data_IF_726260299587
#
_entry.id   IF_726260299587
#
_cell.length_a   1.000
_cell.length_b   1.000
_cell.length_c   1.000
_cell.angle_alpha   90.00
_cell.angle_beta   90.00
_cell.angle_gamma   90.00
#
_symmetry.space_group_name_H-M   'P 1'
#
loop_
_entity.id
_entity.type
_entity.pdbx_description
1 polymer ?
#
# COMPACT_ATOMS: atom_id res chain seq x y z
N UNK A 1 21.68 22.28 -46.94
CA UNK A 1 21.92 21.72 -45.35
C UNK A 1 20.68 21.26 -45.41
N UNK A 2 20.88 20.00 -45.22
CA UNK A 2 19.89 19.06 -44.66
C UNK A 2 20.31 18.37 -43.31
N UNK A 3 19.50 18.74 -42.26
CA UNK A 3 20.49 18.71 -40.77
C UNK A 3 19.36 17.08 -40.91
N UNK A 4 19.62 15.54 -40.57
CA UNK A 4 18.75 14.32 -40.67
C UNK A 4 17.60 14.44 -40.12
N UNK A 5 16.69 13.93 -40.38
CA UNK A 5 15.35 13.64 -39.17
C UNK A 5 15.77 12.77 -38.77
N UNK A 6 16.94 11.81 -38.44
CA UNK A 6 17.07 10.68 -37.66
C UNK A 6 17.37 11.42 -36.44
N UNK A 7 17.05 12.64 -36.23
CA UNK A 7 17.55 12.96 -34.52
C UNK A 7 16.01 13.29 -33.87
N UNK A 8 15.01 13.52 -34.78
CA UNK A 8 13.81 13.72 -34.34
C UNK A 8 13.17 12.11 -33.49
N UNK A 9 13.08 11.48 -33.72
CA UNK A 9 12.44 10.15 -33.87
C UNK A 9 13.80 10.05 -32.47
N UNK A 10 14.76 9.42 -33.20
CA UNK A 10 15.28 9.10 -31.46
C UNK A 10 15.38 9.98 -30.63
N UNK A 11 15.40 11.30 -30.59
CA UNK A 11 15.04 12.29 -29.35
C UNK A 11 13.13 12.03 -28.71
N UNK A 12 12.35 11.54 -29.61
CA UNK A 12 11.08 11.49 -29.27
C UNK A 12 11.71 9.92 -28.41
N UNK A 13 11.95 9.11 -29.09
CA UNK A 13 11.62 7.57 -28.19
C UNK A 13 12.62 7.87 -27.25
N UNK A 14 13.53 8.33 -26.88
CA UNK A 14 14.12 8.84 -25.42
C UNK A 14 13.42 9.57 -25.03
N UNK A 15 12.60 10.34 -25.03
CA UNK A 15 11.68 11.02 -24.26
C UNK A 15 10.79 10.38 -23.75
N UNK A 16 9.76 9.42 -24.81
CA UNK A 16 9.12 8.28 -24.05
C UNK A 16 9.55 7.36 -22.99
N UNK A 17 10.88 6.85 -23.57
CA UNK A 17 11.72 6.43 -22.67
C UNK A 17 11.74 6.69 -21.08
N UNK A 18 12.25 8.11 -21.24
CA UNK A 18 12.71 8.63 -20.01
C UNK A 18 11.10 8.64 -18.81
N UNK A 19 10.35 9.23 -19.72
CA UNK A 19 8.90 9.71 -19.18
C UNK A 19 8.54 8.24 -18.61
N UNK A 20 8.53 7.36 -19.21
CA UNK A 20 8.21 6.12 -18.45
C UNK A 20 8.69 5.43 -17.50
N UNK A 21 10.10 6.00 -17.48
CA UNK A 21 11.52 5.54 -16.50
C UNK A 21 10.68 6.01 -15.12
N UNK A 22 10.36 7.65 -15.05
CA UNK A 22 10.26 9.15 -14.22
C UNK A 22 8.88 8.18 -13.78
N UNK A 23 7.85 7.82 -14.33
CA UNK A 23 6.77 7.59 -13.85
C UNK A 23 6.79 5.84 -12.95
N UNK A 24 7.51 4.95 -13.53
CA UNK A 24 7.44 3.82 -12.53
C UNK A 24 8.72 4.39 -11.34
N UNK A 25 9.66 5.74 -11.28
CA UNK A 25 10.10 5.26 -9.82
C UNK A 25 9.20 6.20 -9.09
N UNK A 26 8.42 6.87 -10.05
CA UNK A 26 7.45 7.04 -8.25
C UNK A 26 6.22 6.60 -8.42
N UNK A 27 6.15 5.73 -9.17
CA UNK A 27 5.14 4.93 -7.90
C UNK A 27 6.00 3.68 -7.38
N UNK A 28 6.93 3.68 -7.54
CA UNK A 28 7.72 2.56 -6.90
C UNK A 28 7.62 3.94 -5.83
N UNK A 29 8.18 4.85 -5.29
CA UNK A 29 8.31 5.84 -4.39
C UNK A 29 7.21 6.12 -3.35
N UNK A 30 5.73 6.14 -4.23
CA UNK A 30 4.39 5.61 -3.61
C UNK A 30 4.37 4.65 -2.81
N UNK A 31 4.37 3.45 -3.43
CA UNK A 31 4.53 2.07 -2.85
C UNK A 31 5.11 2.05 -1.57
N UNK A 32 6.40 2.71 -1.45
CA UNK A 32 7.32 2.51 -0.29
C UNK A 32 6.82 3.29 0.84
N UNK A 33 6.19 4.39 0.31
CA UNK A 33 5.75 5.51 1.62
C UNK A 33 4.11 4.49 2.03
N UNK A 34 3.57 4.41 1.21
CA UNK A 34 2.57 3.70 1.53
C UNK A 34 2.74 2.18 2.63
N UNK A 35 3.67 1.73 2.65
CA UNK A 35 4.04 0.28 3.13
C UNK A 35 4.50 0.62 3.69
N UNK A 36 5.77 1.97 3.92
CA UNK A 36 5.82 2.58 5.58
C UNK A 36 4.93 2.85 6.53
N UNK A 37 3.96 3.62 6.03
CA UNK A 37 2.62 4.20 6.68
C UNK A 37 2.04 3.00 7.43
N UNK A 38 1.92 2.04 6.58
CA UNK A 38 1.23 0.49 6.82
C UNK A 38 1.57 -0.45 8.17
N UNK A 39 2.81 -0.28 7.75
CA UNK A 39 3.97 -0.54 8.92
C UNK A 39 3.99 0.31 10.45
N UNK A 40 3.58 1.22 10.02
CA UNK A 40 3.60 2.09 11.92
C UNK A 40 2.52 2.38 12.02
N UNK A 41 1.38 2.28 11.28
CA UNK A 41 -0.08 2.65 11.65
C UNK A 41 -0.41 1.03 11.91
N UNK A 42 0.01 0.07 11.98
CA UNK A 42 -0.55 -1.26 11.96
C UNK A 42 0.16 -1.30 13.94
N UNK A 43 1.76 -1.03 13.95
CA UNK A 43 2.13 -0.86 15.47
C UNK A 43 1.27 -0.20 16.79
N UNK A 44 1.05 1.23 15.98
CA UNK A 44 0.25 2.55 16.86
C UNK A 44 -1.16 2.16 17.20
N UNK A 45 -1.89 0.69 16.34
CA UNK A 45 -2.88 0.14 16.87
C UNK A 45 -4.22 1.74 15.78
N UNK A 46 -3.64 2.06 15.21
CA UNK A 46 -4.51 3.05 14.50
C UNK A 46 -5.42 2.03 13.11
N UNK A 47 -6.37 1.40 13.44
CA UNK A 47 -6.72 0.93 12.52
C UNK A 47 -7.91 1.42 11.57
N UNK A 48 -8.05 2.60 11.71
CA UNK A 48 -8.80 3.57 10.73
C UNK A 48 -7.74 3.89 9.79
N UNK A 49 -6.49 4.56 10.02
CA UNK A 49 -6.03 5.03 9.42
C UNK A 49 -5.12 4.22 8.66
N UNK A 50 -4.89 2.89 9.13
CA UNK A 50 -4.41 1.67 8.84
C UNK A 50 -5.47 1.30 7.63
N UNK A 51 -6.73 1.01 7.80
CA UNK A 51 -7.84 0.41 6.38
C UNK A 51 -7.21 1.47 5.08
N UNK A 52 -7.51 2.63 5.76
CA UNK A 52 -7.60 3.95 4.62
C UNK A 52 -5.85 3.76 3.95
N UNK A 53 -4.54 3.37 4.08
CA UNK A 53 -3.35 3.42 3.61
C UNK A 53 -3.54 1.89 3.15
N UNK A 54 -4.26 1.00 3.41
CA UNK A 54 -4.47 -0.27 2.50
C UNK A 54 -5.10 -0.48 1.54
N UNK A 55 -6.22 0.57 1.28
CA UNK A 55 -7.11 0.61 0.37
C UNK A 55 -6.24 1.63 -0.77
N UNK A 56 -5.76 2.39 0.12
CA UNK A 56 -4.63 3.33 -0.86
C UNK A 56 -3.66 2.31 -1.64
N UNK A 57 -2.88 1.75 -1.46
CA UNK A 57 -1.77 0.49 -1.85
C UNK A 57 -2.29 -1.06 -2.41
N UNK A 58 -4.08 -1.03 -2.12
CA UNK A 58 -4.69 -1.95 -3.47
C UNK A 58 -5.22 -0.95 -4.88
N UNK A 59 -5.59 0.28 -4.73
CA UNK A 59 -5.50 0.85 -5.60
C UNK A 59 -4.37 1.36 -6.77
N UNK A 60 -3.34 1.49 -6.16
CA UNK A 60 -2.23 1.02 -6.84
C UNK A 60 -1.55 -0.20 -7.42
N UNK A 61 -2.59 -1.25 -6.68
CA UNK A 61 -1.66 -2.43 -7.29
C UNK A 61 -2.83 -3.07 -8.35
N UNK A 62 -3.85 -2.21 -8.08
CA UNK A 62 -4.96 -3.00 -8.92
C UNK A 62 -4.98 -3.60 -10.51
N UNK A 63 -4.20 -2.90 -11.15
CA UNK A 63 -3.75 -3.17 -12.56
C UNK A 63 -3.12 -4.50 -12.47
N UNK A 64 -2.23 -4.82 -11.25
CA UNK A 64 -1.30 -6.03 -11.36
C UNK A 64 -2.04 -7.16 -10.55
N UNK A 65 -3.31 -7.07 -10.19
CA UNK A 65 -3.80 -7.86 -9.90
C UNK A 65 -4.91 -9.16 -10.13
N UNK A 66 -4.95 -9.79 -10.44
CA UNK A 66 -6.01 -11.51 -11.21
C UNK A 66 -6.97 -10.85 -10.61
N UNK A 67 -8.15 -12.12 -11.28
CA UNK A 67 -8.98 -11.71 -10.97
C UNK A 67 -9.74 -12.10 -9.47
N UNK A 68 -9.10 -12.99 -9.72
CA UNK A 68 -9.31 -14.33 -8.10
C UNK A 68 -8.78 -13.21 -6.72
N UNK A 69 -7.93 -12.44 -7.02
CA UNK A 69 -6.88 -11.90 -6.06
C UNK A 69 -7.87 -10.26 -5.97
N UNK A 70 -8.13 -9.65 -6.55
CA UNK A 70 -8.91 -8.48 -6.58
C UNK A 70 -10.71 -8.87 -5.90
N UNK A 71 -10.53 -9.72 -6.28
CA UNK A 71 -12.34 -10.81 -5.70
C UNK A 71 -11.71 -11.26 -4.33
N UNK A 72 -10.58 -11.82 -3.86
CA UNK A 72 -10.74 -12.35 -2.37
C UNK A 72 -10.02 -10.77 -1.87
N UNK A 73 -9.52 -9.71 -2.31
CA UNK A 73 -9.66 -8.77 -1.38
C UNK A 73 -10.58 -7.76 -1.52
N UNK A 74 -11.92 -8.25 -2.42
CA UNK A 74 -12.85 -7.22 -2.05
C UNK A 74 -14.28 -8.27 -1.08
N UNK A 75 -13.95 -9.42 -1.20
CA UNK A 75 -14.71 -10.03 -0.15
C UNK A 75 -13.69 -9.83 1.55
N UNK A 76 -12.51 -10.12 1.35
CA UNK A 76 -12.46 -9.58 2.77
C UNK A 76 -12.78 -8.15 3.07
N UNK A 77 -12.60 -7.44 2.18
CA UNK A 77 -12.98 -6.04 2.75
C UNK A 77 -14.25 -6.07 3.00
N UNK A 78 -15.30 -6.49 2.17
CA UNK A 78 -16.63 -5.86 1.92
C UNK A 78 -17.43 -7.09 3.08
N UNK A 79 -17.08 -8.13 2.67
CA UNK A 79 -17.66 -9.49 3.60
C UNK A 79 -17.22 -9.28 5.33
N UNK A 80 -16.15 -8.87 5.97
CA UNK A 80 -15.63 -9.15 6.87
C UNK A 80 -15.10 -7.49 7.49
N UNK A 81 -14.16 -6.96 6.85
CA UNK A 81 -13.30 -5.89 7.78
C UNK A 81 -14.50 -4.83 7.73
N UNK A 82 -15.30 -4.19 6.49
CA UNK A 82 -16.07 -2.92 6.72
C UNK A 82 -17.22 -3.06 7.84
N UNK A 83 -18.07 -4.53 8.08
CA UNK A 83 -18.63 -4.79 8.96
C UNK A 83 -17.86 -4.74 10.34
N UNK A 84 -16.90 -5.49 10.32
CA UNK A 84 -16.00 -4.62 11.35
C UNK A 84 -15.54 -3.86 12.44
N UNK A 85 -15.33 -2.90 11.25
CA UNK A 85 -14.96 -1.74 11.48
C UNK A 85 -16.06 -0.26 11.94
N UNK A 86 -17.52 -1.16 11.46
CA UNK A 86 -18.97 -0.48 11.75
C UNK A 86 -18.67 -0.46 13.35
N UNK A 87 -19.28 -2.29 13.28
CA UNK A 87 -19.51 -2.28 14.14
C UNK A 87 -18.29 -1.45 15.97
N UNK A 88 -16.92 -1.45 15.07
CA UNK A 88 -16.02 -1.16 16.20
C UNK A 88 -16.42 0.54 16.62
N UNK A 89 -16.30 1.28 15.52
CA UNK A 89 -17.51 2.70 15.47
C UNK A 89 -18.57 2.82 16.61
N UNK A 90 -19.92 2.19 16.45
CA UNK A 90 -20.70 2.05 17.16
C UNK A 90 -20.63 1.77 18.83
N UNK A 91 -19.66 0.80 18.76
CA UNK A 91 -19.04 0.54 20.54
C UNK A 91 -18.22 1.37 20.95
N UNK A 92 -17.23 2.12 20.47
CA UNK A 92 -16.67 3.45 20.55
C UNK A 92 -17.30 4.48 20.87
N UNK A 93 -18.23 4.56 20.57
CA UNK A 93 -19.43 5.95 20.30
C UNK A 93 -20.39 5.53 21.42
N UNK A 94 -20.56 4.31 21.53
CA UNK A 94 -21.27 3.66 23.36
C UNK A 94 -20.56 3.65 24.10
N UNK A 95 -19.16 3.85 24.51
CA UNK A 95 -18.44 3.56 25.25
C UNK A 95 -17.42 4.58 25.56
N UNK A 96 -17.89 5.16 25.18
CA UNK A 96 -16.70 7.01 25.30
C UNK A 96 -15.45 6.22 26.55
N UNK A 97 -14.22 6.39 26.39
CA UNK A 97 -13.25 5.91 27.07
C UNK A 97 -13.33 4.90 27.89
N UNK A 98 -14.07 4.07 28.28
CA UNK A 98 -14.30 3.04 28.92
C UNK A 98 -13.54 2.07 28.19
N UNK A 99 -12.54 0.93 28.80
CA UNK A 99 -12.32 -0.14 28.68
C UNK A 99 -13.02 -1.07 29.12
N UNK A 100 -13.73 -1.90 27.74
CA UNK A 100 -15.12 -3.08 27.72
C UNK A 100 -14.68 -3.73 27.28
N UNK A 101 -14.47 -4.99 27.66
CA UNK A 101 -13.99 -6.53 27.16
C UNK A 101 -14.30 -6.66 25.23
N UNK A 102 -15.65 -6.38 25.79
CA UNK A 102 -16.37 -6.30 23.61
C UNK A 102 -15.90 -5.34 23.10
N UNK A 103 -15.28 -4.30 23.68
CA UNK A 103 -14.79 -2.99 22.56
C UNK A 103 -13.39 -3.79 21.91
N UNK A 104 -12.24 -4.62 22.90
CA UNK A 104 -11.35 -4.90 22.96
C UNK A 104 -11.60 -6.32 21.91
N UNK A 105 -12.45 -7.00 21.78
CA UNK A 105 -12.34 -8.37 20.92
C UNK A 105 -13.28 -7.68 19.70
N UNK A 106 -13.60 -6.65 19.75
CA UNK A 106 -13.87 -6.57 18.35
C UNK A 106 -12.60 -5.61 17.55
N UNK A 107 -11.86 -4.69 18.21
CA UNK A 107 -10.60 -4.49 18.30
C UNK A 107 -9.84 -5.44 17.63
N UNK A 108 -9.47 -6.33 18.39
CA UNK A 108 -9.18 -7.42 17.78
C UNK A 108 -9.31 -7.93 16.35
N UNK A 109 -10.46 -8.43 16.54
CA UNK A 109 -10.92 -8.73 15.11
C UNK A 109 -10.81 -8.11 14.00
N UNK A 110 -10.93 -6.42 13.94
CA UNK A 110 -10.62 -5.92 13.18
C UNK A 110 -9.17 -5.64 12.77
N UNK A 111 -8.18 -5.71 13.83
CA UNK A 111 -6.76 -6.04 13.51
C UNK A 111 -6.68 -7.18 12.83
N UNK A 112 -7.12 -8.41 13.27
CA UNK A 112 -6.89 -9.46 12.34
C UNK A 112 -7.62 -9.69 11.21
N UNK A 113 -8.27 -8.94 10.77
CA UNK A 113 -8.84 -8.62 9.19
C UNK A 113 -8.02 -7.72 8.45
N UNK A 114 -7.24 -6.69 9.32
CA UNK A 114 -6.87 -5.90 8.25
C UNK A 114 -5.33 -6.29 8.12
N UNK A 115 -4.70 -7.15 9.07
CA UNK A 115 -3.25 -8.13 8.90
C UNK A 115 -4.04 -9.04 8.12
N UNK A 116 -4.74 -9.76 8.01
CA UNK A 116 -4.96 -10.41 6.57
C UNK A 116 -5.30 -9.71 5.26
N UNK A 117 -5.78 -8.47 5.16
CA UNK A 117 -5.72 -7.93 4.20
C UNK A 117 -3.91 -7.34 3.46
N UNK A 118 -3.48 -6.71 4.71
CA UNK A 118 -2.20 -6.47 4.19
C UNK A 118 -1.72 -7.55 3.73
N UNK A 119 -1.84 -8.75 4.29
CA UNK A 119 -0.70 -9.74 3.97
C UNK A 119 -1.03 -10.45 2.53
N UNK A 120 -2.25 -10.53 1.80
CA UNK A 120 -2.97 -10.28 0.78
C UNK A 120 -2.42 -9.62 -0.19
N UNK A 121 -2.41 -8.03 0.50
CA UNK A 121 -1.77 -7.08 -1.25
C UNK A 121 0.38 -7.82 -0.99
N UNK A 122 0.76 -7.65 0.38
CA UNK A 122 2.37 -8.18 0.47
C UNK A 122 2.54 -9.46 -0.60
N UNK A 123 1.29 -10.25 -0.75
CA UNK A 123 1.64 -11.06 -1.57
C UNK A 123 1.88 -11.12 -3.27
N UNK A 124 0.99 -10.08 -3.48
CA UNK A 124 1.05 -9.36 -4.92
C UNK A 124 2.35 -8.43 -4.87
N UNK A 125 2.99 -7.87 -3.99
CA UNK A 125 3.97 -6.80 -4.23
C UNK A 125 5.26 -7.66 -4.42
N UNK A 126 5.39 -9.50 -3.51
CA UNK A 126 6.11 -10.18 -3.78
C UNK A 126 6.63 -10.64 -5.10
N UNK A 127 5.23 -11.43 -5.76
CA UNK A 127 5.35 -11.67 -7.52
C UNK A 127 5.16 -10.68 -8.06
N UNK A 128 5.43 -9.14 -7.82
CA UNK A 128 5.66 -8.46 -8.32
C UNK A 128 7.43 -7.81 -8.42
N UNK A 129 8.25 -8.58 -7.71
CA UNK A 129 9.30 -8.39 -7.09
C UNK A 129 9.91 -7.24 -6.73
N UNK A 130 8.64 -6.25 -6.14
CA UNK A 130 8.88 -5.62 -5.46
C UNK A 130 9.39 -5.52 -3.61
N UNK A 131 10.20 -5.48 -3.43
CA UNK A 131 10.99 -6.11 -2.42
C UNK A 131 10.82 -4.99 -1.90
N UNK A 132 10.29 -4.77 -0.74
CA UNK A 132 10.57 -3.43 0.93
C UNK A 132 12.22 -3.29 1.19
N UNK A 133 12.76 -2.41 0.72
CA UNK A 133 14.16 -1.94 1.06
C UNK A 133 13.94 -2.40 2.72
N UNK A 134 15.14 -3.31 2.47
CA UNK A 134 15.44 -3.96 4.12
C UNK A 134 16.21 -2.69 5.07
N UNK A 135 15.65 -3.49 6.05
CA UNK A 135 16.09 -2.28 7.27
C UNK A 135 17.31 -2.62 7.49
N UNK A 136 18.24 -1.81 6.39
CA UNK A 136 19.57 -1.87 6.66
C UNK A 136 20.19 -0.67 5.38
N UNK A 137 20.05 -0.16 4.75
CA UNK A 137 20.31 0.64 3.37
C UNK A 137 20.58 1.98 4.11
N UNK A 138 20.75 2.74 5.52
CA UNK A 138 21.38 4.10 5.46
C UNK A 138 22.87 3.92 5.02
N UNK A 139 23.16 4.81 4.08
CA UNK A 139 24.81 5.00 4.58
C UNK A 139 25.68 4.13 3.55
N UNK A 140 25.29 4.01 2.16
CA UNK A 140 26.41 4.41 1.12
C UNK A 140 26.75 5.34 0.13
N UNK A 141 26.01 6.41 0.28
CA UNK A 141 26.11 7.42 -0.52
C UNK A 141 26.25 8.96 0.17
N UNK A 142 26.68 8.74 1.48
CA UNK A 142 27.00 10.33 1.73
C UNK A 142 28.22 10.19 2.83
N UNK A 143 29.67 10.72 2.47
CA UNK A 143 30.35 10.77 3.45
C UNK A 143 31.68 10.21 3.50
N UNK A 144 32.44 10.55 2.65
CA UNK A 144 34.16 10.22 2.09
C UNK A 144 35.27 11.47 1.86
N UNK A 145 35.10 12.11 3.18
CA UNK A 145 35.82 13.44 3.04
C UNK A 145 37.53 12.75 2.31
#
# INVERSE_FOLDING_TARGET
MDEPEENLFSSLHDQRRLSAFNMAQLDLYRLHILLSDCNNLSRAGDLINWKRVLDALFRELSAHLTDTEADGCTDLVTGQLVPAMKDLGVLQAKFKGKTNKFVQAKMDAAYTYLSAYEISLRKVLKRLGISLPSRGVRSALGGGD
#
